data_IF_089218824981
#
_entry.id   IF_089218824981
#
_cell.length_a   1.000
_cell.length_b   1.000
_cell.length_c   1.000
_cell.angle_alpha   90.00
_cell.angle_beta   90.00
_cell.angle_gamma   90.00
#
_symmetry.space_group_name_H-M   'P 1'
#
loop_
_entity.id
_entity.type
_entity.pdbx_description
1 polymer ?
#
# COMPACT_ATOMS: atom_id res chain seq x y z
N UNK A 1 -26.53 -4.47 -19.93
CA UNK A 1 -25.68 -5.36 -20.25
C UNK A 1 -24.52 -4.52 -20.43
N UNK A 2 -24.69 -3.58 -21.40
CA UNK A 2 -23.51 -2.31 -21.96
C UNK A 2 -23.12 -1.52 -20.95
N UNK A 3 -24.41 -0.55 -20.09
CA UNK A 3 -24.02 0.08 -19.24
C UNK A 3 -23.38 -0.32 -18.08
N UNK A 4 -23.58 -1.99 -17.45
CA UNK A 4 -22.94 -2.73 -16.96
C UNK A 4 -21.53 -3.41 -16.50
N UNK A 5 -21.61 -3.70 -18.04
CA UNK A 5 -19.44 -3.87 -18.37
C UNK A 5 -19.24 -2.11 -18.23
N UNK A 6 -19.65 -1.50 -18.85
CA UNK A 6 -18.78 0.02 -18.72
C UNK A 6 -18.67 0.55 -16.91
N UNK A 7 -20.09 -0.30 -16.08
CA UNK A 7 -19.70 0.30 -14.75
C UNK A 7 -18.36 -0.40 -14.28
N UNK A 8 -18.07 -1.06 -14.89
CA UNK A 8 -17.28 -2.66 -13.97
C UNK A 8 -15.51 -2.45 -14.65
N UNK A 9 -15.92 -1.63 -15.76
CA UNK A 9 -14.42 -1.46 -16.46
C UNK A 9 -13.93 -0.16 -15.98
N UNK A 10 -14.86 0.97 -15.65
CA UNK A 10 -14.21 1.82 -14.47
C UNK A 10 -13.98 1.63 -13.06
N UNK A 11 -14.34 1.15 -12.47
CA UNK A 11 -13.91 0.50 -11.38
C UNK A 11 -12.64 -0.27 -11.29
N UNK A 12 -12.18 -1.40 -12.35
CA UNK A 12 -11.41 -1.87 -12.46
C UNK A 12 -10.47 -0.54 -12.68
N UNK A 13 -10.24 0.41 -13.36
CA UNK A 13 -9.66 1.66 -13.82
C UNK A 13 -9.70 2.68 -12.50
N UNK A 14 -10.44 2.73 -11.74
CA UNK A 14 -10.06 2.88 -10.19
C UNK A 14 -9.25 2.06 -9.16
N UNK A 15 -9.56 0.63 -9.11
CA UNK A 15 -8.95 -0.40 -8.42
C UNK A 15 -7.47 -0.16 -9.28
N UNK A 16 -7.11 -0.31 -10.14
CA UNK A 16 -5.60 -0.13 -10.63
C UNK A 16 -5.04 1.34 -10.52
N UNK A 17 -5.39 2.58 -10.54
CA UNK A 17 -5.30 3.90 -10.06
C UNK A 17 -4.88 3.74 -8.16
N UNK A 18 -5.39 2.84 -7.90
CA UNK A 18 -5.33 2.78 -6.25
C UNK A 18 -3.73 2.43 -5.75
N UNK A 19 -4.01 1.08 -6.93
CA UNK A 19 -2.85 0.19 -6.77
C UNK A 19 -1.35 1.27 -6.95
N UNK A 20 -1.60 1.98 -7.89
CA UNK A 20 -0.06 3.06 -8.41
C UNK A 20 -0.06 4.10 -7.49
N UNK A 21 -0.88 4.37 -6.69
CA UNK A 21 -0.80 5.38 -5.78
C UNK A 21 -0.09 4.47 -4.41
N UNK A 22 -1.02 3.37 -4.29
CA UNK A 22 0.06 2.39 -2.99
C UNK A 22 1.38 2.30 -3.21
N UNK A 23 1.41 1.71 -4.46
CA UNK A 23 3.34 1.49 -4.91
C UNK A 23 3.71 3.08 -4.19
N UNK A 24 3.67 3.93 -4.75
CA UNK A 24 4.07 5.16 -4.62
C UNK A 24 4.43 5.95 -3.12
N UNK A 25 2.84 5.31 -2.90
CA UNK A 25 3.00 5.36 -0.90
C UNK A 25 4.38 4.58 -0.41
N UNK A 26 4.65 3.24 -0.53
CA UNK A 26 5.06 2.40 -0.27
C UNK A 26 7.06 3.01 -0.69
N UNK A 27 7.22 3.11 -1.74
CA UNK A 27 8.61 3.43 -2.27
C UNK A 27 8.90 4.75 -1.06
N UNK A 28 7.90 6.14 -1.33
CA UNK A 28 8.20 7.11 -0.08
C UNK A 28 8.11 6.65 1.12
N UNK A 29 7.57 5.72 1.77
CA UNK A 29 7.73 4.96 3.20
C UNK A 29 9.46 4.33 3.19
N UNK A 30 9.66 3.78 2.39
CA UNK A 30 11.02 3.28 2.40
C UNK A 30 12.20 4.05 2.34
N UNK A 31 12.24 5.51 1.53
CA UNK A 31 13.12 6.40 2.01
C UNK A 31 12.72 7.41 2.68
N UNK A 32 11.53 7.42 3.70
CA UNK A 32 11.31 7.99 4.76
C UNK A 32 11.75 7.22 6.16
N UNK A 33 12.23 5.75 5.30
CA UNK A 33 12.81 4.44 6.60
C UNK A 33 14.43 5.30 6.33
N UNK A 34 14.73 5.35 5.34
CA UNK A 34 16.04 5.56 5.11
C UNK A 34 16.61 6.62 5.49
N UNK A 35 15.63 8.46 5.48
CA UNK A 35 16.18 9.05 5.89
C UNK A 35 15.62 9.60 7.92
N UNK A 36 15.11 8.45 8.00
CA UNK A 36 15.37 8.46 9.32
C UNK A 36 16.55 7.79 10.15
N UNK A 37 16.93 6.51 9.73
CA UNK A 37 18.31 6.11 9.83
C UNK A 37 19.25 7.11 9.92
N UNK A 38 19.41 8.21 9.00
CA UNK A 38 20.51 8.81 8.76
C UNK A 38 20.56 10.00 10.07
N UNK A 39 19.41 10.09 10.18
CA UNK A 39 18.95 11.21 11.07
C UNK A 39 19.39 11.00 12.58
N UNK A 40 19.09 9.56 12.87
CA UNK A 40 19.78 9.11 13.88
C UNK A 40 21.08 8.90 14.36
N UNK A 41 21.63 8.69 13.00
CA UNK A 41 22.94 8.33 12.95
C UNK A 41 23.39 9.75 13.52
N UNK A 42 23.27 10.68 12.73
CA UNK A 42 23.60 12.15 13.10
C UNK A 42 23.28 12.60 14.12
N UNK A 43 22.30 12.42 14.77
CA UNK A 43 22.10 12.18 16.15
C UNK A 43 23.06 12.19 17.13
N UNK A 44 23.23 10.51 16.85
CA UNK A 44 24.08 9.86 17.74
C UNK A 44 25.62 10.03 17.81
N UNK A 45 26.23 11.22 16.83
CA UNK A 45 27.43 11.62 16.23
C UNK A 45 27.18 12.74 16.92
N UNK A 46 26.20 13.60 17.09
CA UNK A 46 26.03 14.86 17.95
C UNK A 46 25.81 14.59 18.97
N UNK A 47 25.58 14.46 19.71
CA UNK A 47 24.93 13.58 21.13
C UNK A 47 25.52 12.46 22.02
N UNK A 48 26.51 13.03 22.51
CA UNK A 48 27.39 11.93 23.47
C UNK A 48 26.96 11.28 24.97
N UNK A 49 27.05 10.47 25.38
CA UNK A 49 26.59 9.70 27.05
C UNK A 49 25.49 9.09 27.20
N UNK A 50 25.16 8.51 28.05
CA UNK A 50 24.05 7.78 28.75
C UNK A 50 22.95 8.15 28.35
N UNK A 51 22.55 9.80 29.22
CA UNK A 51 21.46 10.09 28.68
C UNK A 51 20.47 9.90 27.40
N UNK A 52 21.87 10.39 25.83
CA UNK A 52 21.54 10.49 25.26
C UNK A 52 21.52 8.69 24.46
N UNK A 53 21.93 8.00 24.59
CA UNK A 53 22.00 6.81 23.82
C UNK A 53 21.04 6.17 24.82
N UNK A 54 20.02 6.50 25.78
CA UNK A 54 18.31 5.81 26.32
C UNK A 54 17.33 6.88 25.73
N UNK A 55 17.85 8.06 24.98
CA UNK A 55 16.61 8.48 24.15
C UNK A 55 16.84 8.14 23.00
N UNK A 56 17.92 7.71 22.02
CA UNK A 56 18.02 7.67 20.86
C UNK A 56 17.34 5.84 20.97
N UNK A 57 17.70 5.11 21.80
CA UNK A 57 17.09 3.74 21.83
C UNK A 57 15.72 3.83 21.90
N UNK A 58 15.02 4.88 22.57
CA UNK A 58 13.66 4.52 23.04
C UNK A 58 13.08 5.64 21.89
N UNK A 59 13.47 6.24 20.89
CA UNK A 59 12.88 6.80 19.66
C UNK A 59 13.37 5.73 18.51
N UNK A 60 14.21 4.93 18.85
CA UNK A 60 14.40 4.49 17.48
C UNK A 60 13.29 3.17 17.58
N UNK A 61 12.66 2.67 18.88
CA UNK A 61 11.78 1.17 19.08
C UNK A 61 10.49 1.90 18.74
N UNK A 62 10.24 3.33 18.74
CA UNK A 62 8.70 3.74 18.92
C UNK A 62 8.73 3.84 17.10
N UNK A 63 9.46 4.11 16.91
CA UNK A 63 10.09 4.91 15.57
C UNK A 63 9.72 3.36 14.26
N UNK A 64 10.64 2.03 15.05
CA UNK A 64 10.09 0.93 14.65
C UNK A 64 9.21 -0.07 14.23
N UNK A 65 8.36 0.50 15.53
CA UNK A 65 6.73 0.17 15.84
C UNK A 65 6.22 0.69 15.09
N UNK A 66 6.12 1.77 14.92
CA UNK A 66 5.24 3.05 13.67
C UNK A 66 5.58 2.74 12.12
N UNK A 67 7.04 2.03 12.05
CA UNK A 67 7.02 1.36 11.14
C UNK A 67 6.35 0.40 10.43
N UNK A 68 6.62 -0.68 10.95
CA UNK A 68 5.96 -1.86 11.15
C UNK A 68 4.72 -2.15 10.99
N UNK A 69 3.66 -1.21 11.98
CA UNK A 69 2.53 -0.60 11.88
C UNK A 69 2.03 -0.34 10.33
N UNK A 70 2.68 0.62 10.04
CA UNK A 70 2.25 1.27 8.80
C UNK A 70 2.48 0.35 7.82
N UNK A 71 3.64 -0.61 7.47
CA UNK A 71 3.79 -1.41 6.68
C UNK A 71 3.01 -2.52 6.26
N UNK A 72 2.28 -3.14 7.81
CA UNK A 72 1.38 -4.00 7.97
C UNK A 72 0.21 -3.78 6.89
N UNK A 73 -0.23 -2.23 7.60
CA UNK A 73 -1.36 -2.00 6.85
C UNK A 73 -0.70 -1.73 5.41
N UNK A 74 0.02 -0.90 4.73
CA UNK A 74 0.16 -1.12 3.00
C UNK A 74 0.08 -2.29 2.79
N UNK A 75 0.65 -3.35 2.88
CA UNK A 75 0.26 -4.93 2.71
C UNK A 75 -0.88 -5.32 2.50
N UNK A 76 -1.93 -5.02 4.21
CA UNK A 76 -2.94 -5.02 3.84
C UNK A 76 -3.86 -4.29 3.00
N UNK A 77 -3.41 -3.51 2.52
CA UNK A 77 -4.48 -2.50 1.31
C UNK A 77 -3.45 -3.17 0.13
N UNK A 78 -2.91 -3.72 -0.37
CA UNK A 78 -2.36 -4.39 -1.44
C UNK A 78 -3.05 -5.70 -2.11
N UNK A 79 -2.98 -6.71 -0.59
CA UNK A 79 -4.06 -7.77 -0.48
C UNK A 79 -5.24 -7.41 -1.23
N UNK A 80 -5.73 -6.49 -0.62
CA UNK A 80 -7.53 -6.14 -0.42
C UNK A 80 -7.76 -5.05 -1.94
N UNK A 81 -6.72 -4.55 -2.88
CA UNK A 81 -6.66 -4.64 -4.27
C UNK A 81 -6.44 -5.23 -5.09
N UNK A 82 -5.60 -6.28 -4.63
CA UNK A 82 -5.84 -7.52 -5.48
C UNK A 82 -7.00 -8.52 -5.74
N UNK A 83 -7.30 -8.53 -4.55
CA UNK A 83 -8.83 -9.67 -4.54
C UNK A 83 -10.02 -8.42 -5.21
N UNK A 84 -10.41 -7.23 -4.93
CA UNK A 84 -11.18 -6.18 -5.41
C UNK A 84 -10.87 -6.36 -6.93
N UNK A 85 -9.81 -6.22 -7.69
CA UNK A 85 -9.71 -6.58 -9.13
C UNK A 85 -10.17 -7.99 -9.66
N UNK A 86 -9.56 -9.41 -8.71
CA UNK A 86 -10.00 -10.06 -9.69
C UNK A 86 -11.53 -10.43 -8.87
N UNK A 87 -12.19 -9.43 -8.25
CA UNK A 87 -13.36 -9.94 -8.34
C UNK A 87 -14.21 -9.55 -9.79
N UNK A 88 -13.83 -8.38 -9.94
CA UNK A 88 -13.90 -7.51 -10.81
C UNK A 88 -14.08 -7.91 -12.31
N UNK A 89 -12.70 -8.54 -12.36
CA UNK A 89 -12.62 -9.46 -13.93
C UNK A 89 -13.64 -10.66 -13.78
N UNK A 90 -13.64 -11.21 -12.93
CA UNK A 90 -14.96 -13.04 -12.38
C UNK A 90 -16.16 -12.25 -12.99
N UNK A 91 -16.49 -10.87 -12.37
CA UNK A 91 -17.87 -10.40 -12.72
C UNK A 91 -17.81 -9.91 -14.26
N UNK A 92 -16.58 -9.56 -14.51
CA UNK A 92 -16.47 -8.95 -16.21
C UNK A 92 -17.03 -10.53 -17.35
N UNK A 93 -15.94 -11.31 -17.24
CA UNK A 93 -16.01 -12.25 -17.95
C UNK A 93 -16.91 -13.27 -17.71
N UNK A 94 -17.90 -13.06 -16.56
CA UNK A 94 -19.33 -13.77 -16.52
C UNK A 94 -20.59 -13.12 -16.93
N UNK A 95 -20.18 -11.92 -17.17
CA UNK A 95 -21.31 -10.76 -18.10
C UNK A 95 -20.92 -10.96 -19.84
N UNK A 96 -19.54 -11.27 -19.78
CA UNK A 96 -19.54 -11.47 -21.55
C UNK A 96 -19.87 -13.04 -21.61
N UNK A 97 -19.87 -14.04 -20.85
CA UNK A 97 -20.29 -15.65 -20.95
C UNK A 97 -21.96 -15.35 -21.44
N UNK A 98 -22.56 -14.22 -20.33
CA UNK A 98 -24.37 -14.17 -20.38
C UNK A 98 -24.58 -13.46 -21.40
N UNK A 99 -23.53 -12.72 -21.94
CA UNK A 99 -24.03 -11.77 -23.60
C UNK A 99 -24.00 -12.83 -24.35
N UNK A 100 -23.16 -13.66 -24.79
CA UNK A 100 -22.70 -14.41 -25.88
C UNK A 100 -23.73 -15.71 -25.37
N UNK A 101 -24.01 -16.33 -24.45
CA UNK A 101 -25.43 -17.53 -24.39
C UNK A 101 -26.94 -16.69 -24.53
N UNK A 102 -26.88 -15.14 -23.97
CA UNK A 102 -28.56 -14.97 -24.43
C UNK A 102 -28.51 -14.28 -25.98
N UNK A 103 -27.61 -14.50 -26.84
CA UNK A 103 -27.77 -14.06 -28.43
C UNK A 103 -27.75 -15.47 -29.18
N UNK A 104 -28.58 -16.32 -28.58
CA UNK A 104 -28.87 -17.81 -28.95
C UNK A 104 -30.31 -18.01 -28.79
#
# INVERSE_FOLDING_TARGET
MEKEKALLEKQLEQALQKRRNLEDIQIGLIELNREKAKILMNFSDAWQGNQANTTIGKLQDEMEAEWRETRKNANALEDQLVEEQRQIRIQLERLEENNTNGAY
#
